data_IF_606294859715
#
_entry.id   IF_606294859715
#
_cell.length_a   1.000
_cell.length_b   1.000
_cell.length_c   1.000
_cell.angle_alpha   90.00
_cell.angle_beta   90.00
_cell.angle_gamma   90.00
#
_symmetry.space_group_name_H-M   'P 1'
#
loop_
_entity.id
_entity.type
_entity.pdbx_description
1 polymer ?
#
# COMPACT_ATOMS: atom_id res chain seq x y z
N UNK A 1 -6.71 -25.64 8.54
CA UNK A 1 -6.26 -24.19 7.35
C UNK A 1 -7.00 -23.03 8.02
N UNK A 2 -6.63 -21.66 7.98
CA UNK A 2 -7.30 -20.79 8.24
C UNK A 2 -7.45 -19.78 7.52
N UNK A 3 -9.27 -19.72 7.09
CA UNK A 3 -9.95 -19.16 5.62
C UNK A 3 -10.22 -17.87 6.46
N UNK A 4 -10.78 -16.67 6.01
CA UNK A 4 -11.32 -15.40 6.04
C UNK A 4 -12.57 -15.35 4.78
N UNK A 5 -13.42 -14.45 4.68
CA UNK A 5 -14.47 -14.16 3.88
C UNK A 5 -13.88 -12.90 3.16
N UNK A 6 -13.61 -13.51 1.62
CA UNK A 6 -13.32 -12.27 0.86
C UNK A 6 -14.34 -12.30 -0.23
N UNK A 7 -14.01 -11.39 -1.63
CA UNK A 7 -14.73 -11.17 -2.90
C UNK A 7 -13.64 -12.26 -3.76
N UNK A 8 -13.98 -13.54 -4.18
CA UNK A 8 -13.35 -14.19 -5.24
C UNK A 8 -13.88 -13.16 -6.53
N UNK A 9 -12.64 -12.85 -7.39
CA UNK A 9 -13.00 -12.41 -8.46
C UNK A 9 -12.83 -13.51 -9.75
N UNK A 10 -13.11 -13.44 -10.93
CA UNK A 10 -13.42 -14.03 -12.08
C UNK A 10 -11.55 -14.55 -12.49
N UNK A 11 -10.49 -13.62 -12.16
CA UNK A 11 -9.48 -14.28 -12.86
C UNK A 11 -9.14 -15.11 -11.28
N UNK A 12 -9.89 -15.99 -10.40
CA UNK A 12 -9.41 -16.30 -8.85
C UNK A 12 -8.59 -15.60 -7.86
N UNK A 13 -8.58 -14.13 -8.24
CA UNK A 13 -7.88 -13.55 -6.83
C UNK A 13 -8.98 -13.03 -6.04
N UNK A 14 -8.78 -13.01 -4.83
CA UNK A 14 -9.25 -12.48 -3.56
C UNK A 14 -9.32 -11.12 -3.45
N UNK A 15 -10.56 -10.41 -3.25
CA UNK A 15 -10.25 -8.94 -2.38
C UNK A 15 -10.76 -9.15 -0.80
N UNK A 16 -10.31 -8.19 -0.37
CA UNK A 16 -11.04 -7.82 0.92
C UNK A 16 -11.65 -6.60 1.40
N UNK A 17 -11.95 -5.66 0.26
CA UNK A 17 -12.64 -4.88 -0.41
C UNK A 17 -13.62 -5.08 -1.29
N UNK A 18 -14.51 -4.07 -1.84
CA UNK A 18 -15.13 -4.50 -3.25
C UNK A 18 -15.72 -2.74 -3.74
N UNK A 19 -14.57 -2.17 -4.12
CA UNK A 19 -14.54 -0.76 -4.45
C UNK A 19 -14.96 -0.48 -6.08
N UNK A 20 -15.94 0.65 -6.32
CA UNK A 20 -15.51 1.29 -7.61
C UNK A 20 -14.57 2.37 -7.35
N UNK A 21 -13.45 2.25 -8.38
CA UNK A 21 -13.02 3.01 -8.46
C UNK A 21 -12.77 4.17 -9.78
N UNK A 22 -13.03 5.49 -9.44
CA UNK A 22 -13.12 6.47 -10.66
C UNK A 22 -11.67 7.05 -10.53
N UNK A 23 -10.59 6.85 -11.65
CA UNK A 23 -9.46 6.98 -11.74
C UNK A 23 -9.43 8.07 -13.39
N UNK A 24 -8.46 9.07 -13.32
CA UNK A 24 -7.92 9.83 -14.33
C UNK A 24 -7.02 8.57 -15.22
N UNK A 25 -6.74 8.68 -16.39
CA UNK A 25 -5.71 8.23 -17.12
C UNK A 25 -4.50 9.49 -17.32
N UNK A 26 -4.97 10.82 -17.30
CA UNK A 26 -3.65 11.66 -17.01
C UNK A 26 -4.49 12.89 -15.85
N UNK A 27 -3.47 13.59 -14.89
CA UNK A 27 -4.13 14.47 -14.12
C UNK A 27 -4.91 15.55 -14.43
N UNK A 28 -5.50 15.63 -15.84
CA UNK A 28 -5.48 17.02 -16.59
C UNK A 28 -7.12 16.29 -16.58
N UNK A 29 -7.39 15.36 -16.41
CA UNK A 29 -9.17 15.04 -16.02
C UNK A 29 -9.46 14.85 -14.64
N UNK A 30 -8.58 15.21 -13.70
CA UNK A 30 -8.97 14.62 -12.12
C UNK A 30 -10.20 15.94 -11.79
N UNK A 31 -10.26 16.97 -12.09
CA UNK A 31 -11.92 17.63 -11.86
C UNK A 31 -13.32 16.67 -12.69
N UNK A 32 -12.83 16.07 -13.46
CA UNK A 32 -13.93 15.11 -14.39
C UNK A 32 -13.96 13.95 -13.37
N UNK A 33 -13.29 13.48 -12.38
CA UNK A 33 -13.02 12.37 -11.65
C UNK A 33 -14.02 12.87 -10.41
N UNK A 34 -13.71 14.02 -9.71
CA UNK A 34 -14.25 14.86 -8.68
C UNK A 34 -15.39 15.04 -9.08
N UNK A 35 -16.08 15.64 -9.92
CA UNK A 35 -17.24 15.88 -10.48
C UNK A 35 -18.10 14.54 -10.31
N UNK A 36 -17.58 13.69 -10.89
CA UNK A 36 -18.68 12.12 -11.32
C UNK A 36 -18.51 11.99 -9.55
N UNK A 37 -17.42 11.93 -8.61
CA UNK A 37 -17.83 11.61 -7.60
C UNK A 37 -18.87 11.91 -6.39
N UNK A 38 -18.69 14.11 -7.07
CA UNK A 38 -19.92 14.40 -6.24
C UNK A 38 -21.11 14.06 -6.42
N UNK A 39 -21.33 13.45 -8.09
CA UNK A 39 -22.78 12.81 -8.69
C UNK A 39 -23.09 11.69 -7.92
N UNK A 40 -21.97 10.71 -7.72
CA UNK A 40 -22.13 9.46 -7.72
C UNK A 40 -21.09 8.95 -6.44
N UNK A 41 -22.23 9.22 -4.90
CA UNK A 41 -21.60 9.22 -3.47
C UNK A 41 -21.18 7.02 -3.65
N UNK A 42 -20.11 7.06 -2.97
CA UNK A 42 -19.91 5.58 -2.85
C UNK A 42 -19.02 5.41 -3.69
N UNK A 43 -18.49 5.79 -4.97
CA UNK A 43 -17.17 5.66 -5.25
C UNK A 43 -15.89 6.38 -5.00
N UNK A 44 -15.29 5.60 -5.43
CA UNK A 44 -13.22 5.69 -4.40
C UNK A 44 -12.73 7.05 -5.78
N UNK A 45 -12.86 8.19 -5.76
CA UNK A 45 -11.64 8.70 -6.71
C UNK A 45 -10.73 8.66 -6.40
N UNK A 46 -9.88 8.88 -7.42
CA UNK A 46 -8.40 8.31 -6.94
C UNK A 46 -7.34 9.68 -8.23
N UNK A 47 -7.24 10.27 -6.74
CA UNK A 47 -6.52 11.86 -7.71
C UNK A 47 -4.82 11.58 -7.92
N UNK A 48 -4.26 12.19 -8.97
CA UNK A 48 -2.53 11.98 -8.56
C UNK A 48 -1.88 13.05 -9.60
N UNK A 49 -0.94 13.03 -10.23
CA UNK A 49 -0.07 14.58 -10.85
C UNK A 49 0.72 13.98 -12.16
N UNK A 50 0.18 12.70 -12.32
CA UNK A 50 1.21 11.60 -13.43
C UNK A 50 -0.10 11.53 -15.11
N UNK A 51 0.68 11.12 -15.90
CA UNK A 51 -0.22 10.42 -17.15
C UNK A 51 0.21 11.64 -18.69
N UNK A 52 1.12 12.76 -18.47
CA UNK A 52 1.43 13.26 -19.39
C UNK A 52 3.70 13.49 -19.73
N UNK A 53 4.16 13.29 -20.82
CA UNK A 53 5.17 13.20 -21.49
C UNK A 53 6.35 13.52 -20.32
N UNK A 54 6.76 12.91 -19.44
CA UNK A 54 8.11 12.88 -18.51
C UNK A 54 8.68 11.34 -19.21
N UNK A 55 9.77 11.37 -19.97
CA UNK A 55 10.65 10.50 -20.57
C UNK A 55 11.06 9.57 -19.08
N UNK A 56 10.95 8.16 -19.48
CA UNK A 56 11.70 7.46 -18.27
C UNK A 56 10.21 7.04 -17.00
N UNK A 57 9.27 8.00 -16.99
CA UNK A 57 8.21 7.88 -16.47
C UNK A 57 7.20 6.51 -16.88
N UNK A 58 6.41 7.19 -17.74
CA UNK A 58 5.32 6.32 -18.21
C UNK A 58 5.21 4.99 -18.43
N UNK A 59 6.32 4.15 -18.40
CA UNK A 59 6.49 2.76 -18.01
C UNK A 59 6.37 2.21 -16.34
N UNK A 60 6.60 3.47 -15.76
CA UNK A 60 6.17 3.53 -14.38
C UNK A 60 5.05 4.02 -13.91
N UNK A 61 4.14 4.57 -14.55
CA UNK A 61 2.95 4.78 -14.73
C UNK A 61 2.03 4.01 -14.86
N UNK A 62 2.24 3.70 -16.20
CA UNK A 62 1.20 2.57 -16.85
C UNK A 62 1.16 1.53 -16.11
N UNK A 63 2.64 1.06 -15.56
CA UNK A 63 2.44 -0.54 -14.41
C UNK A 63 1.85 -0.17 -13.28
N UNK A 64 2.17 1.07 -12.43
CA UNK A 64 0.96 1.34 -11.07
C UNK A 64 -0.23 1.66 -11.35
N UNK A 65 -1.05 2.23 -12.94
CA UNK A 65 -2.60 2.69 -13.01
C UNK A 65 -3.09 1.26 -13.24
N UNK A 66 -2.23 0.49 -13.79
CA UNK A 66 -2.94 -0.95 -14.51
C UNK A 66 -2.90 -1.73 -12.95
N UNK A 67 -1.75 -2.08 -12.19
CA UNK A 67 -1.67 -2.77 -11.35
C UNK A 67 -2.79 -2.49 -9.89
N UNK A 68 -2.78 -0.96 -10.12
CA UNK A 68 -4.05 -0.14 -9.07
C UNK A 68 -5.26 -0.98 -9.30
N UNK A 69 -5.35 -0.11 -10.27
CA UNK A 69 -6.82 -0.86 -11.12
C UNK A 69 -7.39 -1.93 -11.21
N UNK A 70 -6.01 -2.91 -11.26
CA UNK A 70 -6.07 -4.29 -11.65
C UNK A 70 -6.13 -4.79 -10.42
N UNK A 71 -6.19 -4.50 -8.96
CA UNK A 71 -6.64 -4.90 -7.53
C UNK A 71 -7.44 -5.47 -7.25
N UNK A 72 -7.40 -6.95 -6.98
CA UNK A 72 -8.36 -7.40 -5.97
C UNK A 72 -9.59 -6.74 -5.48
N UNK A 73 -9.30 -6.12 -4.65
CA UNK A 73 -10.18 -4.65 -3.72
C UNK A 73 -10.96 -3.83 -4.52
N UNK A 74 -11.19 -3.82 -5.68
CA UNK A 74 -11.64 -3.44 -7.17
C UNK A 74 -12.57 -4.58 -7.61
N UNK A 75 -14.07 -3.70 -7.47
CA UNK A 75 -14.96 -5.04 -8.70
C UNK A 75 -14.96 -4.09 -9.87
N UNK A 76 -15.10 -2.55 -9.88
CA UNK A 76 -14.81 -1.80 -11.24
C UNK A 76 -14.16 -0.77 -11.13
N UNK A 77 -14.24 -0.04 -12.69
CA UNK A 77 -13.03 0.82 -12.72
C UNK A 77 -13.80 1.47 -13.99
N UNK A 78 -14.11 3.17 -13.66
CA UNK A 78 -14.30 3.94 -14.55
C UNK A 78 -13.19 5.26 -14.50
N UNK A 79 -12.36 4.62 -15.95
CA UNK A 79 -11.38 5.25 -16.14
C UNK A 79 -11.73 6.81 -17.18
N UNK A 80 -11.13 7.71 -17.24
CA UNK A 80 -10.96 8.99 -17.71
C UNK A 80 -9.92 9.62 -18.28
N UNK A 81 -9.90 9.52 -19.73
CA UNK A 81 -8.67 10.01 -20.28
C UNK A 81 -9.43 11.24 -21.18
N UNK A 82 -8.56 12.45 -21.85
CA UNK A 82 -8.39 13.38 -22.32
C UNK A 82 -8.60 13.50 -23.61
N UNK A 83 -7.37 12.41 -24.38
CA UNK A 83 -7.22 12.37 -25.50
C UNK A 83 -5.85 12.71 -26.30
N UNK A 84 -5.27 13.16 -25.29
CA UNK A 84 -3.86 14.10 -25.63
C UNK A 84 -3.23 13.62 -24.62
N UNK A 85 -3.02 12.51 -24.06
CA UNK A 85 -2.07 11.82 -23.44
C UNK A 85 -1.63 10.99 -24.12
N UNK A 86 -0.20 10.17 -23.43
CA UNK A 86 0.71 9.29 -24.03
C UNK A 86 0.34 8.03 -24.43
N UNK A 87 -0.50 7.44 -23.24
CA UNK A 87 -1.45 6.10 -23.08
C UNK A 87 -3.04 6.27 -22.89
N UNK A 88 -3.61 6.18 -24.38
CA UNK A 88 -5.07 5.59 -24.30
C UNK A 88 -5.60 4.78 -23.37
N UNK A 89 -6.28 5.78 -23.08
CA UNK A 89 -7.51 5.20 -21.95
C UNK A 89 -7.97 4.14 -22.40
N UNK A 90 -8.66 3.85 -23.67
CA UNK A 90 -9.32 2.40 -23.67
C UNK A 90 -8.92 1.79 -23.87
N UNK A 91 -7.28 1.82 -24.48
CA UNK A 91 -6.61 0.27 -24.33
C UNK A 91 -6.05 0.47 -22.77
N UNK A 92 -5.85 1.23 -22.18
CA UNK A 92 -5.55 0.69 -20.52
C UNK A 92 -6.55 0.30 -20.15
N UNK A 93 -7.92 0.40 -20.26
CA UNK A 93 -9.28 0.22 -19.91
C UNK A 93 -9.36 -1.69 -20.60
N UNK A 94 -9.04 -1.40 -21.30
CA UNK A 94 -9.19 -3.05 -22.02
C UNK A 94 -7.95 -3.60 -21.73
N UNK A 95 -6.79 -3.57 -21.02
CA UNK A 95 -5.61 -3.88 -20.31
C UNK A 95 -5.74 -4.51 -18.86
N UNK A 96 -6.33 -3.42 -18.40
CA UNK A 96 -6.71 -3.92 -16.83
C UNK A 96 -7.97 -4.74 -16.80
N UNK A 97 -8.96 -4.79 -17.95
CA UNK A 97 -10.25 -5.92 -17.79
C UNK A 97 -9.80 -7.13 -18.24
N UNK A 98 -8.73 -7.59 -19.32
CA UNK A 98 -8.02 -8.80 -19.15
C UNK A 98 -7.44 -9.21 -17.87
N UNK A 99 -7.01 -8.24 -17.26
CA UNK A 99 -6.39 -8.62 -16.37
C UNK A 99 -7.14 -9.02 -15.01
N UNK A 100 -7.87 -7.99 -14.62
CA UNK A 100 -8.41 -8.28 -13.72
C UNK A 100 -9.93 -9.37 -13.59
N UNK A 101 -10.63 -9.13 -15.22
CA UNK A 101 -11.66 -9.79 -15.55
C UNK A 101 -12.69 -9.01 -14.82
N UNK A 102 -12.80 -7.95 -13.99
CA UNK A 102 -13.80 -6.82 -13.69
C UNK A 102 -14.25 -5.76 -14.81
N UNK A 103 -15.48 -5.42 -14.34
CA UNK A 103 -15.82 -4.73 -15.18
C UNK A 103 -15.06 -3.24 -15.00
N UNK A 104 -14.85 -2.54 -16.30
CA UNK A 104 -14.19 -1.40 -16.64
C UNK A 104 -14.57 -0.84 -17.65
N UNK A 105 -14.88 0.84 -17.53
CA UNK A 105 -15.43 1.85 -18.32
C UNK A 105 -14.41 3.23 -18.63
N UNK A 106 -14.10 3.22 -19.95
CA UNK A 106 -13.56 4.00 -20.00
C UNK A 106 -13.74 4.75 -21.32
N UNK A 107 -13.97 6.12 -20.95
CA UNK A 107 -14.18 7.41 -22.07
C UNK A 107 -12.97 8.72 -21.77
N UNK A 108 -12.94 8.71 -23.20
CA UNK A 108 -12.03 9.99 -23.87
C UNK A 108 -12.48 11.27 -24.13
N UNK A 109 -12.40 12.45 -23.48
CA UNK A 109 -13.13 13.74 -23.29
C UNK A 109 -13.30 14.25 -24.55
N UNK A 110 -11.85 14.65 -25.53
CA UNK A 110 -12.23 14.48 -26.80
C UNK A 110 -13.13 13.92 -27.50
N UNK A 111 -13.10 12.86 -27.62
CA UNK A 111 -13.81 11.64 -28.52
C UNK A 111 -15.24 11.77 -28.57
N UNK A 112 -15.36 11.64 -27.25
CA UNK A 112 -17.11 11.10 -26.61
C UNK A 112 -17.85 11.99 -25.97
N UNK A 113 -17.82 13.01 -26.39
CA UNK A 113 -18.47 14.23 -26.65
C UNK A 113 -18.54 15.50 -25.87
N UNK A 114 -17.27 15.65 -24.97
CA UNK A 114 -16.87 16.72 -24.62
C UNK A 114 -17.05 16.00 -22.95
N UNK A 115 -16.69 16.57 -22.42
CA UNK A 115 -16.58 17.07 -20.54
C UNK A 115 -17.83 16.64 -19.66
N UNK A 116 -18.86 17.59 -20.37
CA UNK A 116 -20.20 17.26 -19.66
C UNK A 116 -20.69 15.68 -19.77
N UNK A 117 -20.74 15.27 -21.14
CA UNK A 117 -21.01 13.86 -21.74
C UNK A 117 -20.75 12.79 -21.09
N UNK A 118 -19.08 12.66 -20.88
CA UNK A 118 -18.09 12.14 -20.18
C UNK A 118 -18.80 11.97 -18.84
N UNK A 119 -18.63 13.24 -18.10
CA UNK A 119 -19.08 12.96 -16.51
C UNK A 119 -20.81 12.12 -16.67
N UNK A 120 -21.66 12.79 -17.60
CA UNK A 120 -22.94 11.90 -17.89
C UNK A 120 -23.10 10.33 -17.83
N UNK A 121 -21.71 10.02 -19.14
CA UNK A 121 -21.94 8.67 -19.25
C UNK A 121 -21.09 8.14 -18.23
N UNK A 122 -19.67 8.36 -17.52
CA UNK A 122 -19.39 7.46 -16.60
C UNK A 122 -19.97 7.56 -15.17
N UNK A 123 -20.82 8.84 -14.71
CA UNK A 123 -21.75 8.59 -13.57
C UNK A 123 -22.93 7.77 -13.54
N UNK A 124 -23.12 7.24 -14.85
CA UNK A 124 -24.47 6.34 -15.12
C UNK A 124 -24.36 4.81 -14.87
N UNK A 125 -22.54 5.17 -15.53
CA UNK A 125 -21.93 3.27 -15.20
C UNK A 125 -21.51 3.32 -14.06
N UNK A 126 -20.83 4.19 -12.79
CA UNK A 126 -20.40 4.21 -11.77
C UNK A 126 -21.68 3.73 -10.96
N UNK A 127 -22.92 4.03 -11.34
CA UNK A 127 -24.21 3.09 -10.65
C UNK A 127 -24.19 2.17 -10.86
N UNK A 128 -24.01 1.42 -12.03
CA UNK A 128 -24.44 0.17 -12.67
C UNK A 128 -23.29 -0.12 -11.84
N UNK A 129 -22.27 -0.31 -11.72
CA UNK A 129 -21.14 -0.65 -11.14
C UNK A 129 -20.93 -0.80 -9.72
N UNK A 130 -21.91 -0.12 -8.94
CA UNK A 130 -22.07 0.62 -7.52
C UNK A 130 -23.40 -0.83 -7.10
N UNK A 131 -24.06 -0.92 -7.78
CA UNK A 131 -25.14 -1.59 -8.21
C UNK A 131 -24.82 -3.30 -7.99
N UNK A 132 -23.46 -3.51 -9.16
CA UNK A 132 -23.42 -4.81 -9.46
C UNK A 132 -22.27 -5.60 -7.52
N UNK A 133 -21.61 -4.06 -7.71
CA UNK A 133 -20.58 -4.74 -7.01
C UNK A 133 -21.28 -4.74 -5.04
N UNK A 134 -22.73 -4.06 -4.76
CA UNK A 134 -23.50 -4.77 -3.96
C UNK A 134 -23.85 -6.04 -3.55
N UNK A 135 -24.18 -6.42 -5.04
CA UNK A 135 -24.54 -8.12 -5.45
C UNK A 135 -23.63 -9.38 -4.69
N UNK A 136 -22.30 -8.76 -4.48
CA UNK A 136 -21.21 -9.26 -4.47
C UNK A 136 -21.61 -10.02 -3.45
N UNK A 137 -20.99 -11.06 -3.09
CA UNK A 137 -21.09 -12.11 -1.65
C UNK A 137 -19.79 -12.75 -1.21
N UNK A 138 -19.59 -12.22 -0.06
CA UNK A 138 -18.10 -12.38 0.74
C UNK A 138 -18.29 -14.41 0.71
N UNK A 139 -16.70 -14.59 0.49
CA UNK A 139 -16.78 -16.13 -0.13
C UNK A 139 -15.45 -16.84 1.07
N UNK A 140 -15.85 -17.80 2.19
CA UNK A 140 -14.85 -18.78 2.54
C UNK A 140 -13.66 -19.23 1.66
N UNK A 141 -12.26 -18.15 1.49
CA UNK A 141 -10.77 -18.50 1.45
C UNK A 141 -10.07 -18.81 1.83
N UNK A 142 -9.30 -19.63 1.79
CA UNK A 142 -7.55 -19.76 2.58
C UNK A 142 -6.80 -18.68 2.39
N UNK A 143 -6.15 -18.51 3.73
CA UNK A 143 -5.39 -17.08 4.02
C UNK A 143 -3.94 -17.20 2.52
N UNK A 144 -3.63 -18.46 2.39
CA UNK A 144 -3.23 -18.19 1.22
C UNK A 144 -2.80 -17.45 -0.31
N UNK A 145 -4.31 -16.90 -0.39
CA UNK A 145 -5.23 -15.72 -1.14
C UNK A 145 -4.62 -14.43 -0.70
N UNK A 146 -4.16 -14.28 0.31
CA UNK A 146 -3.78 -12.55 1.54
C UNK A 146 -2.22 -11.91 0.85
N UNK A 147 -2.20 -10.92 -0.04
CA UNK A 147 -1.23 -10.20 0.61
C UNK A 147 -1.27 -9.17 0.95
N UNK A 148 -0.56 -9.35 2.29
CA UNK A 148 -0.49 -8.62 2.94
C UNK A 148 1.19 -7.09 2.90
N UNK A 149 0.86 -6.00 2.80
CA UNK A 149 1.57 -5.04 2.70
C UNK A 149 2.01 -3.87 3.84
N UNK A 150 3.38 -3.92 4.39
CA UNK A 150 3.99 -3.19 5.63
C UNK A 150 4.54 -2.64 5.16
N UNK A 151 4.32 -0.98 6.17
CA UNK A 151 4.76 0.45 6.17
C UNK A 151 5.26 0.75 7.64
N UNK A 152 5.66 1.71 7.52
CA UNK A 152 5.77 2.25 8.87
C UNK A 152 6.16 4.03 8.75
N UNK A 153 5.53 5.04 9.34
CA UNK A 153 5.83 6.46 9.18
C UNK A 153 5.90 7.40 10.16
N UNK A 154 6.55 8.51 10.36
CA UNK A 154 6.85 9.06 11.71
C UNK A 154 6.92 8.17 12.71
N UNK A 155 7.85 7.31 12.31
CA UNK A 155 8.90 6.06 13.66
C UNK A 155 9.36 7.08 14.13
N UNK A 156 9.59 6.62 16.05
CA UNK A 156 10.30 6.85 17.28
C UNK A 156 10.93 5.72 17.51
N UNK A 157 11.78 6.20 18.80
CA UNK A 157 12.50 5.32 19.34
C UNK A 157 12.20 3.66 19.67
N UNK A 158 10.39 3.56 19.86
CA UNK A 158 9.95 2.78 20.38
C UNK A 158 9.42 1.55 19.55
N UNK A 159 9.34 2.46 18.20
CA UNK A 159 8.92 1.66 16.55
C UNK A 159 9.48 0.36 16.70
N UNK A 160 10.62 0.41 16.75
CA UNK A 160 11.37 -0.82 16.72
C UNK A 160 11.66 -2.06 17.84
N UNK A 161 10.91 -1.72 18.81
CA UNK A 161 10.65 -2.69 20.10
C UNK A 161 9.00 -2.85 20.59
N UNK A 162 8.55 -2.28 19.88
CA UNK A 162 7.01 -2.57 20.09
C UNK A 162 6.06 -2.96 18.70
N UNK A 163 5.88 -1.96 17.68
CA UNK A 163 4.77 -1.99 16.71
C UNK A 163 5.23 -2.50 15.67
N UNK A 164 6.62 -2.40 15.01
CA UNK A 164 7.21 -3.26 13.99
C UNK A 164 7.35 -4.77 14.27
N UNK A 165 7.83 -5.23 15.13
CA UNK A 165 7.79 -6.20 15.84
C UNK A 165 6.59 -6.79 16.33
N UNK A 166 5.57 -6.39 16.00
CA UNK A 166 4.03 -6.83 16.25
C UNK A 166 4.11 -6.82 15.03
N UNK A 167 4.30 -5.95 13.93
CA UNK A 167 4.07 -6.45 12.47
C UNK A 167 4.95 -7.41 11.96
N UNK A 168 5.58 -7.67 12.59
CA UNK A 168 6.72 -9.16 12.10
C UNK A 168 6.15 -9.89 12.37
N UNK A 169 5.56 -10.22 13.24
CA UNK A 169 4.53 -11.46 14.08
C UNK A 169 3.45 -11.45 13.32
N UNK A 170 2.77 -10.89 13.03
CA UNK A 170 1.47 -10.92 11.76
C UNK A 170 2.29 -11.35 10.35
N UNK A 171 3.18 -10.52 9.82
CA UNK A 171 4.36 -11.18 8.65
C UNK A 171 4.41 -12.88 9.01
N UNK A 172 4.95 -13.40 10.11
CA UNK A 172 5.34 -14.64 10.12
C UNK A 172 4.21 -15.55 10.59
N UNK A 173 3.18 -15.00 10.88
CA UNK A 173 1.85 -15.84 10.78
C UNK A 173 1.12 -15.77 9.73
N UNK A 174 1.19 -14.88 8.44
CA UNK A 174 0.75 -15.22 7.79
C UNK A 174 1.51 -15.55 6.08
N UNK A 175 3.01 -15.83 6.47
CA UNK A 175 3.80 -16.62 5.46
C UNK A 175 3.34 -18.33 6.14
N UNK A 176 3.49 -18.47 7.46
CA UNK A 176 3.32 -20.01 7.93
C UNK A 176 1.92 -19.99 7.42
N UNK A 177 1.01 -19.46 7.39
CA UNK A 177 -0.29 -19.98 6.85
C UNK A 177 -0.57 -20.07 5.34
N UNK A 178 0.86 -19.55 4.29
CA UNK A 178 0.89 -19.54 2.87
C UNK A 178 0.31 -18.50 2.08
N UNK A 179 0.58 -16.99 2.79
CA UNK A 179 0.20 -15.96 2.35
C UNK A 179 1.30 -15.40 2.16
N UNK A 180 1.24 -14.37 1.44
CA UNK A 180 2.15 -12.97 1.01
C UNK A 180 2.29 -12.29 1.82
N UNK A 181 3.62 -11.59 1.96
CA UNK A 181 4.02 -10.63 2.35
C UNK A 181 4.72 -9.47 1.60
N UNK A 182 4.35 -8.43 1.84
CA UNK A 182 5.36 -7.50 0.81
C UNK A 182 5.92 -6.46 1.61
N UNK A 183 7.40 -6.34 2.05
CA UNK A 183 8.32 -5.34 3.03
C UNK A 183 8.91 -4.41 2.20
N UNK A 184 8.82 -2.81 1.91
CA UNK A 184 9.43 -2.21 1.30
C UNK A 184 9.94 -0.97 2.48
N UNK A 185 10.22 0.10 1.78
CA UNK A 185 11.24 1.20 2.37
C UNK A 185 12.40 0.70 2.38
N UNK A 186 12.94 0.82 1.00
CA UNK A 186 14.54 0.63 1.15
C UNK A 186 15.21 1.24 1.93
N UNK A 187 14.72 2.51 1.46
CA UNK A 187 16.00 3.68 2.15
C UNK A 187 16.14 3.42 3.86
N UNK A 188 14.92 2.50 4.66
CA UNK A 188 15.22 2.39 5.97
C UNK A 188 15.56 1.53 5.63
N UNK A 189 16.06 0.10 4.85
CA UNK A 189 17.02 -0.82 5.28
C UNK A 189 18.40 -0.55 4.90
N UNK A 190 18.57 0.57 4.52
CA UNK A 190 20.87 1.09 4.79
C UNK A 190 21.12 0.68 6.09
N UNK A 191 22.41 -0.13 5.46
CA UNK A 191 23.04 -0.78 6.78
C UNK A 191 22.48 -1.86 7.63
N UNK A 192 21.47 -2.47 6.66
CA UNK A 192 20.94 -4.00 7.37
C UNK A 192 21.17 -5.04 5.99
N UNK A 193 22.45 -4.66 4.57
CA UNK A 193 21.99 -5.48 4.11
C UNK A 193 22.55 -6.82 4.04
N UNK A 194 23.21 -7.22 5.01
CA UNK A 194 23.65 -8.48 5.42
C UNK A 194 22.42 -9.27 6.47
N UNK A 195 21.68 -8.33 7.32
CA UNK A 195 21.15 -9.22 8.14
C UNK A 195 20.15 -9.48 6.87
N UNK A 196 19.55 -8.58 6.33
CA UNK A 196 18.38 -9.02 5.32
C UNK A 196 19.04 -10.49 3.87
N UNK A 197 20.36 -10.09 3.40
CA UNK A 197 20.33 -10.86 2.49
C UNK A 197 21.06 -12.25 3.17
N UNK A 198 21.13 -12.41 4.78
CA UNK A 198 21.26 -13.71 5.07
C UNK A 198 19.91 -14.39 5.53
N UNK A 199 18.72 -13.89 4.95
CA UNK A 199 17.88 -14.63 5.16
C UNK A 199 17.17 -14.42 3.82
N UNK A 200 17.58 -14.87 2.49
CA UNK A 200 17.56 -14.74 1.22
C UNK A 200 17.56 -16.34 1.02
N UNK A 201 16.28 -16.75 0.39
CA UNK A 201 16.07 -17.82 0.24
C UNK A 201 16.91 -18.71 -1.41
N UNK A 202 17.83 -17.85 -1.79
CA UNK A 202 19.31 -18.10 -2.56
C UNK A 202 19.87 -17.41 -2.46
N UNK A 203 21.43 -17.55 -3.21
CA UNK A 203 22.11 -16.13 -3.35
C UNK A 203 22.23 -15.04 -4.39
N UNK A 204 20.85 -15.85 -5.60
CA UNK A 204 20.68 -14.80 -6.31
C UNK A 204 19.40 -13.67 -5.52
N UNK A 205 18.84 -14.17 -4.64
CA UNK A 205 18.06 -13.01 -3.97
C UNK A 205 18.90 -12.45 -2.89
N UNK A 206 20.26 -13.22 -2.13
CA UNK A 206 21.02 -12.05 -1.27
C UNK A 206 21.57 -11.09 -2.18
N UNK A 207 22.21 -11.32 -3.75
CA UNK A 207 22.94 -10.37 -4.27
C UNK A 207 21.38 -9.09 -4.54
N UNK A 208 20.46 -9.46 -5.22
CA UNK A 208 19.42 -8.67 -5.30
C UNK A 208 19.41 -7.50 -4.05
N UNK A 209 19.15 -7.96 -2.88
CA UNK A 209 18.74 -7.32 -1.89
C UNK A 209 20.23 -6.36 -1.76
N UNK A 210 21.38 -6.44 -1.66
CA UNK A 210 22.48 -6.02 -1.50
C UNK A 210 22.27 -4.84 -2.59
N UNK A 211 22.12 -5.18 -3.89
CA UNK A 211 22.12 -4.12 -4.83
C UNK A 211 21.11 -3.27 -4.57
N UNK A 212 19.63 -3.35 -4.33
CA UNK A 212 18.93 -2.45 -4.10
C UNK A 212 19.20 -1.40 -3.01
N UNK A 213 19.63 -1.87 -2.10
CA UNK A 213 20.02 -0.92 -0.82
C UNK A 213 21.17 -0.23 -0.97
N UNK A 214 22.40 -0.83 -1.56
CA UNK A 214 23.61 0.05 -2.27
C UNK A 214 23.04 0.97 -3.03
N UNK A 215 22.49 0.81 -4.35
CA UNK A 215 21.58 1.63 -5.03
C UNK A 215 21.27 2.83 -4.57
N UNK A 216 20.12 2.49 -3.53
CA UNK A 216 19.51 3.30 -2.38
C UNK A 216 20.19 4.53 -1.83
N UNK A 217 21.47 3.20 -0.87
CA UNK A 217 22.09 4.28 -0.31
C UNK A 217 23.18 4.99 -1.12
N UNK A 218 23.60 4.89 -2.27
CA UNK A 218 24.01 5.97 -3.60
C UNK A 218 22.91 7.39 -4.09
N UNK A 219 21.72 6.82 -4.41
CA UNK A 219 20.80 7.94 -4.69
C UNK A 219 21.00 9.02 -3.38
N UNK A 220 20.74 8.28 -2.14
CA UNK A 220 20.75 9.30 -1.12
C UNK A 220 22.28 10.24 -0.81
N UNK A 221 22.97 9.68 -1.34
CA UNK A 221 24.20 10.29 -0.48
C UNK A 221 24.63 11.11 -2.12
N UNK A 222 23.94 10.94 -3.30
CA UNK A 222 24.24 12.22 -4.28
C UNK A 222 23.39 13.49 -4.14
N UNK A 223 22.26 12.99 -3.40
CA UNK A 223 21.12 14.17 -3.17
C UNK A 223 21.67 14.56 -1.92
N UNK A 224 21.71 13.97 -0.46
CA UNK A 224 22.12 15.02 0.17
C UNK A 224 23.68 14.91 1.18
N UNK A 225 24.37 14.58 -0.14
CA UNK A 225 26.09 14.87 0.08
C UNK A 225 26.69 14.39 1.67
N UNK A 226 27.32 14.81 2.18
CA UNK A 226 28.00 15.00 3.33
C UNK A 226 26.81 14.16 5.08
N UNK A 227 25.86 15.00 4.06
CA UNK A 227 24.71 14.98 5.49
C UNK A 227 24.16 13.65 5.04
N UNK A 228 24.13 12.70 3.81
CA UNK A 228 23.43 11.21 3.89
C UNK A 228 23.07 10.14 5.00
N UNK A 229 24.46 10.23 6.33
CA UNK A 229 24.08 9.87 7.53
C UNK A 229 22.77 10.59 8.28
N UNK A 230 21.98 11.58 7.56
CA UNK A 230 21.06 12.46 8.31
C UNK A 230 19.99 12.12 7.75
N UNK A 231 19.41 10.70 6.94
CA UNK A 231 18.19 10.44 6.28
C UNK A 231 17.35 10.56 7.21
N UNK A 232 17.18 10.91 8.75
CA UNK A 232 16.19 10.69 9.18
C UNK A 232 15.39 11.83 9.39
N UNK A 233 14.08 12.16 9.35
CA UNK A 233 13.21 13.22 8.81
C UNK A 233 13.02 13.72 10.69
N UNK A 234 13.11 15.27 10.72
CA UNK A 234 13.38 15.71 12.21
C UNK A 234 11.80 15.32 13.41
N UNK A 235 10.98 14.74 13.10
CA UNK A 235 9.99 13.82 13.61
C UNK A 235 10.48 12.87 14.24
N UNK A 236 11.57 11.86 13.23
CA UNK A 236 11.84 11.03 13.57
C UNK A 236 12.89 11.36 15.31
N UNK A 237 13.74 11.88 14.99
CA UNK A 237 14.47 12.18 15.32
C UNK A 237 14.58 13.28 16.66
N UNK A 238 13.18 13.93 16.84
CA UNK A 238 12.24 14.12 18.08
C UNK A 238 11.38 13.18 19.07
N UNK A 239 11.66 12.36 17.87
CA UNK A 239 10.95 10.48 18.63
C UNK A 239 11.81 9.32 19.22
N UNK A 240 13.79 10.42 19.45
CA UNK A 240 14.38 9.68 20.16
C UNK A 240 15.23 9.03 19.03
N UNK A 241 15.27 8.94 17.65
CA UNK A 241 15.99 7.71 16.84
C UNK A 241 17.13 9.05 16.26
N UNK A 242 18.69 7.83 16.13
CA UNK A 242 20.05 9.17 16.21
C UNK A 242 20.27 8.47 14.95
N UNK A 243 20.39 7.48 14.41
CA UNK A 243 20.75 7.00 12.97
C UNK A 243 19.79 6.48 12.28
N UNK A 244 20.70 6.50 11.06
CA UNK A 244 19.60 5.35 9.52
C UNK A 244 19.85 4.38 10.40
N UNK A 245 20.66 3.58 10.89
CA UNK A 245 21.23 2.22 10.87
C UNK A 245 20.33 2.18 12.30
N UNK A 246 19.86 2.93 13.23
CA UNK A 246 19.22 2.39 14.34
C UNK A 246 17.68 2.02 13.63
N UNK A 247 17.32 2.99 12.84
CA UNK A 247 15.87 3.11 12.34
C UNK A 247 15.82 1.69 11.56
N UNK A 248 16.48 1.78 10.79
CA UNK A 248 16.64 0.28 9.85
C UNK A 248 16.73 -0.64 10.29
N UNK A 249 17.49 -1.01 11.16
CA UNK A 249 16.98 -2.38 12.27
C UNK A 249 15.87 -2.65 13.08
N UNK A 250 15.35 -1.50 13.62
CA UNK A 250 13.69 -1.06 13.77
C UNK A 250 12.83 -1.87 12.44
N UNK A 251 12.88 -0.91 11.70
CA UNK A 251 12.50 -0.96 9.86
C UNK A 251 11.77 -2.36 9.70
N UNK A 252 13.33 -3.17 9.39
CA UNK A 252 13.04 -4.45 9.18
C UNK A 252 12.43 -5.87 9.94
N UNK A 253 11.61 -5.21 11.16
CA UNK A 253 11.30 -6.14 12.32
C UNK A 253 10.14 -6.17 11.46
N UNK A 254 9.64 -5.49 10.49
CA UNK A 254 8.07 -5.88 9.89
C UNK A 254 7.89 -7.02 8.90
N UNK A 255 8.82 -7.55 8.88
CA UNK A 255 9.19 -8.35 7.66
C UNK A 255 9.38 -10.17 8.40
N UNK A 256 9.16 -9.70 9.81
CA UNK A 256 9.60 -10.70 10.47
C UNK A 256 10.57 -11.24 10.84
N UNK A 257 10.54 -13.12 10.94
CA UNK A 257 11.55 -13.66 10.73
C UNK A 257 12.16 -14.59 9.66
N UNK A 258 10.52 -14.88 8.52
CA UNK A 258 10.53 -15.58 7.74
C UNK A 258 11.69 -15.37 6.49
N UNK A 259 11.97 -16.45 5.59
CA UNK A 259 13.07 -16.39 4.65
C UNK A 259 12.80 -15.47 3.52
N UNK A 260 13.77 -14.75 2.65
CA UNK A 260 13.00 -13.74 1.67
C UNK A 260 12.99 -14.11 0.98
N UNK A 261 11.98 -14.47 -0.03
CA UNK A 261 11.90 -15.65 -1.60
C UNK A 261 12.56 -14.51 -2.92
N UNK A 262 12.07 -13.20 -2.78
CA UNK A 262 12.50 -12.45 -4.10
C UNK A 262 12.47 -11.25 -3.90
N UNK A 263 12.87 -10.33 -4.46
CA UNK A 263 12.79 -8.78 -4.29
C UNK A 263 11.86 -8.16 -5.82
N UNK A 264 11.40 -7.59 -5.51
CA UNK A 264 10.25 -7.10 -6.59
C UNK A 264 10.95 -5.29 -6.87
N UNK A 265 10.91 -5.17 -8.31
CA UNK A 265 11.05 -3.42 -8.95
C UNK A 265 9.54 -2.96 -8.28
N UNK A 266 9.60 -1.57 -7.98
CA UNK A 266 8.35 -1.05 -7.57
C UNK A 266 7.09 -1.30 -8.44
N UNK A 267 6.11 -1.06 -8.08
CA UNK A 267 4.46 -1.58 -8.52
C UNK A 267 4.65 -3.20 -9.54
N UNK A 268 5.74 -3.36 -9.74
CA UNK A 268 5.44 -4.91 -10.16
C UNK A 268 4.58 -5.86 -9.70
N UNK A 269 3.91 -6.93 -10.28
CA UNK A 269 2.73 -7.35 -9.75
C UNK A 269 3.61 -8.77 -9.30
N UNK A 270 2.92 -9.08 -8.07
CA UNK A 270 3.36 -10.34 -7.27
C UNK A 270 3.28 -11.34 -8.02
N UNK A 271 2.56 -11.99 -9.00
CA UNK A 271 2.46 -13.56 -9.63
C UNK A 271 3.06 -14.09 -9.21
N UNK A 272 2.27 -15.57 -8.53
CA UNK A 272 2.81 -16.48 -8.59
C UNK A 272 3.89 -16.56 -7.21
N UNK A 273 4.41 -15.52 -6.66
CA UNK A 273 5.09 -15.29 -5.43
C UNK A 273 4.58 -15.69 -3.94
N UNK A 274 4.78 -16.62 -2.67
CA UNK A 274 4.67 -16.91 -1.83
C UNK A 274 5.35 -16.71 -0.73
N UNK A 275 5.35 -16.01 0.22
CA UNK A 275 6.57 -15.99 1.44
C UNK A 275 6.31 -14.45 1.44
N UNK A 276 7.37 -14.00 2.35
CA UNK A 276 8.49 -13.06 2.14
C UNK A 276 8.60 -12.35 1.28
N UNK A 277 8.60 -11.17 0.49
CA UNK A 277 8.78 -10.73 -0.68
C UNK A 277 9.33 -9.34 -0.56
N UNK A 278 10.53 -8.46 -0.96
CA UNK A 278 11.08 -7.04 -0.89
C UNK A 278 10.53 -6.44 -2.02
N UNK A 279 9.91 -5.15 -1.57
CA UNK A 279 9.29 -4.39 -3.06
C UNK A 279 10.63 -3.18 -3.10
N UNK A 280 10.75 -3.14 -3.86
CA UNK A 280 11.86 -1.94 -3.97
C UNK A 280 10.90 -0.28 -4.10
N UNK A 281 10.76 0.30 -2.73
CA UNK A 281 9.95 1.49 -2.73
C UNK A 281 10.32 2.17 -2.21
N UNK A 282 10.79 3.35 -1.73
CA UNK A 282 10.73 4.80 -1.00
C UNK A 282 10.37 4.61 0.12
N UNK A 283 11.30 5.52 1.26
CA UNK A 283 10.36 5.27 2.56
C UNK A 283 9.30 6.60 2.43
N UNK A 284 8.73 7.57 1.87
CA UNK A 284 7.97 8.51 1.38
C UNK A 284 6.47 7.63 1.60
N UNK A 285 5.67 7.97 2.36
CA UNK A 285 4.15 6.82 2.72
C UNK A 285 3.78 6.78 1.54
N UNK A 286 3.09 7.82 1.25
CA UNK A 286 2.15 7.91 -0.05
C UNK A 286 2.37 6.89 -1.11
N UNK A 287 3.75 7.01 -1.40
CA UNK A 287 4.07 6.45 -2.67
C UNK A 287 4.24 4.65 -2.46
N UNK A 288 4.86 4.55 -1.32
CA UNK A 288 4.84 3.44 -0.86
C UNK A 288 3.91 2.37 -1.15
N UNK A 289 3.34 3.15 0.06
CA UNK A 289 1.68 2.50 -0.12
C UNK A 289 0.83 2.64 -1.51
N UNK A 290 0.94 3.22 -2.32
CA UNK A 290 0.29 3.32 -3.46
C UNK A 290 1.40 1.69 -4.38
N UNK A 291 2.57 1.74 -4.68
CA UNK A 291 3.40 0.75 -5.03
C UNK A 291 3.21 -0.54 -4.20
N UNK A 292 2.50 -1.08 -3.03
CA UNK A 292 2.73 -2.13 -2.13
C UNK A 292 0.52 -2.51 -2.58
N UNK A 293 0.14 -1.63 -2.85
CA UNK A 293 -1.50 -1.69 -3.30
C UNK A 293 -0.91 -1.93 -5.24
N UNK A 294 -0.50 -1.23 -6.03
CA UNK A 294 -0.30 -1.86 -7.33
C UNK A 294 0.16 -2.98 -7.33
N UNK A 295 1.40 -3.53 -6.46
CA UNK A 295 1.40 -5.03 -6.74
C UNK A 295 0.91 -6.44 -5.98
N UNK A 296 -0.27 -6.17 -5.73
CA UNK A 296 -1.44 -6.70 -5.49
C UNK A 296 -1.86 -6.67 -3.53
N UNK A 297 -1.39 -5.99 -2.52
CA UNK A 297 -1.60 -5.89 -1.08
C UNK A 297 -2.74 -5.54 -1.25
N UNK A 298 -3.27 -6.65 -0.34
CA UNK A 298 -5.10 -6.57 -0.32
C UNK A 298 -5.44 -5.49 0.87
N UNK A 299 -4.38 -5.94 1.69
CA UNK A 299 -4.92 -4.95 3.34
C UNK A 299 -3.40 -4.79 3.74
N UNK A 300 -3.53 -3.72 4.37
CA UNK A 300 -2.07 -2.99 4.70
C UNK A 300 -2.12 -2.89 6.70
N UNK A 301 -0.43 -3.07 6.78
CA UNK A 301 -0.05 -2.41 8.20
C UNK A 301 0.71 -1.53 8.52
N UNK A 302 0.47 -0.53 9.32
CA UNK A 302 1.34 0.78 9.33
C UNK A 302 1.75 1.17 10.43
N UNK A 303 2.63 1.21 10.71
CA UNK A 303 3.43 1.47 12.10
C UNK A 303 3.55 2.78 12.31
N UNK A 304 3.67 3.94 13.53
CA UNK A 304 3.60 4.95 14.06
C UNK A 304 3.77 5.43 15.21
N UNK A 305 5.22 5.86 15.26
CA UNK A 305 5.42 6.67 16.79
C UNK A 305 4.73 8.16 17.03
N UNK A 306 4.80 8.55 15.65
CA UNK A 306 4.72 10.21 15.84
C UNK A 306 2.85 10.29 15.50
N UNK A 307 2.24 9.48 15.22
CA UNK A 307 0.71 9.49 15.06
C UNK A 307 0.18 10.53 13.51
N UNK A 308 0.94 9.55 12.54
CA UNK A 308 0.47 9.36 11.30
C UNK A 308 -0.87 9.11 10.93
N UNK A 309 -1.88 9.70 10.61
CA UNK A 309 -3.04 9.14 10.19
C UNK A 309 -3.58 8.80 9.11
N UNK A 310 -2.31 8.75 8.15
CA UNK A 310 -2.17 8.33 6.51
C UNK A 310 -2.97 6.96 6.64
N UNK A 311 -4.08 6.54 5.71
CA UNK A 311 -4.25 5.32 5.27
C UNK A 311 -4.08 5.65 3.92
N UNK A 312 -4.36 4.39 3.20
CA UNK A 312 -4.92 4.52 1.69
C UNK A 312 -6.68 3.88 1.41
N UNK A 313 -7.21 4.78 0.34
CA UNK A 313 -8.41 4.88 -0.06
C UNK A 313 -8.79 3.51 -0.88
N UNK A 314 -8.22 2.18 -1.15
CA UNK A 314 -8.59 1.18 -1.67
C UNK A 314 -8.09 -0.16 -0.83
N UNK A 315 -7.80 -0.29 0.32
CA UNK A 315 -7.37 -1.07 1.24
C UNK A 315 -7.36 -0.42 2.49
N UNK A 316 -7.83 -1.43 3.53
CA UNK A 316 -7.60 -1.56 4.60
C UNK A 316 -6.36 -1.47 5.32
N UNK A 317 -5.95 -0.05 5.98
CA UNK A 317 -4.58 0.36 6.79
C UNK A 317 -4.95 0.22 8.10
N UNK A 318 -4.50 -0.95 8.66
CA UNK A 318 -4.32 -0.89 10.32
C UNK A 318 -3.32 -0.39 10.92
N UNK A 319 -3.37 0.91 11.76
CA UNK A 319 -2.88 1.62 12.32
C UNK A 319 -2.08 1.23 13.77
N UNK A 320 -1.21 0.95 13.82
CA UNK A 320 -0.47 0.43 15.57
C UNK A 320 0.75 1.57 15.81
N UNK A 321 -0.16 1.66 16.51
CA UNK A 321 1.17 3.01 17.25
C UNK A 321 2.16 2.14 18.43
N UNK A 322 3.49 2.82 18.09
CA UNK A 322 4.21 2.86 19.04
C UNK A 322 4.47 3.13 20.33
N UNK A 323 4.15 3.72 20.97
CA UNK A 323 3.95 4.49 21.99
C UNK A 323 2.39 4.78 22.54
N UNK A 324 2.27 4.31 23.85
CA UNK A 324 0.95 4.73 24.69
C UNK A 324 0.66 6.12 24.75
N UNK A 325 1.80 7.12 24.68
CA UNK A 325 1.46 8.48 25.06
C UNK A 325 0.78 9.46 23.63
N UNK A 326 1.36 8.64 22.55
CA UNK A 326 0.90 9.29 21.33
C UNK A 326 -0.64 8.73 21.13
N UNK A 327 -0.65 7.30 21.80
CA UNK A 327 -1.80 6.83 21.22
C UNK A 327 -2.89 7.52 22.04
N UNK A 328 -2.87 8.01 23.51
CA UNK A 328 -3.61 8.65 24.12
C UNK A 328 -4.32 10.05 23.65
N UNK A 329 -2.89 11.12 23.35
CA UNK A 329 -2.48 11.99 22.48
C UNK A 329 -3.53 12.01 21.38
N UNK A 330 -3.78 11.19 20.48
CA UNK A 330 -4.37 10.80 19.10
C UNK A 330 -5.67 10.66 19.58
N UNK A 331 -6.36 10.39 20.97
CA UNK A 331 -7.52 10.04 21.00
C UNK A 331 -7.72 8.80 21.79
N UNK A 332 -6.97 7.79 21.53
CA UNK A 332 -6.70 6.26 22.62
C UNK A 332 -7.86 5.82 21.93
N UNK A 333 -8.86 4.41 22.48
CA UNK A 333 -9.78 3.75 21.97
C UNK A 333 -10.52 4.01 20.59
N UNK A 334 -11.38 5.55 20.87
CA UNK A 334 -11.57 6.24 19.77
C UNK A 334 -11.31 7.34 19.20
N UNK A 335 -9.94 7.52 18.98
CA UNK A 335 -8.70 7.81 17.93
C UNK A 335 -8.71 7.57 16.69
N UNK A 336 -7.36 7.89 16.24
CA UNK A 336 -7.14 7.84 14.98
C UNK A 336 -5.94 6.77 14.71
N UNK A 337 -6.00 6.00 15.78
CA UNK A 337 -5.26 4.50 15.69
C UNK A 337 -5.62 3.34 16.07
N UNK A 338 -5.74 1.88 15.55
CA UNK A 338 -6.34 1.00 15.42
C UNK A 338 -5.89 -0.06 16.96
N UNK A 339 -4.72 0.65 17.16
CA UNK A 339 -3.69 -0.55 18.08
C UNK A 339 -2.80 0.51 18.54
N UNK A 340 -2.61 -0.02 20.63
CA UNK A 340 -2.41 0.10 21.27
C UNK A 340 -0.61 -0.77 20.99
N UNK A 341 0.69 -0.62 20.55
CA UNK A 341 1.62 -0.88 20.59
C UNK A 341 2.27 -0.77 22.07
N UNK A 342 2.78 0.46 22.24
CA UNK A 342 3.38 0.86 23.62
C UNK A 342 2.75 0.32 25.22
N UNK A 343 1.63 -0.37 24.80
CA UNK A 343 0.81 -1.27 26.01
C UNK A 343 2.28 -2.54 26.70
N UNK A 344 3.25 -2.82 25.77
CA UNK A 344 4.01 -3.52 26.03
C UNK A 344 4.86 -2.87 27.06
N UNK A 345 5.37 -1.71 26.97
CA UNK A 345 6.05 -1.12 27.79
C UNK A 345 5.46 -0.48 29.21
N UNK A 346 4.38 -0.12 28.93
CA UNK A 346 3.40 0.93 29.92
C UNK A 346 2.20 -0.15 30.62
N UNK A 347 1.73 -1.23 30.32
CA UNK A 347 1.13 -2.01 30.86
C UNK A 347 1.64 -3.82 31.04
N UNK A 348 2.76 -4.00 30.57
CA UNK A 348 3.47 -5.29 31.05
C UNK A 348 3.44 -6.44 29.44
N UNK A 349 2.13 -5.96 28.74
CA UNK A 349 1.68 -7.02 27.80
C UNK A 349 2.87 -7.83 27.19
N UNK A 350 2.81 -8.57 27.13
CA UNK A 350 4.19 -9.42 26.10
C UNK A 350 3.97 -9.28 24.95
N UNK A 351 5.10 -9.24 24.24
CA UNK A 351 5.18 -9.29 22.41
C UNK A 351 4.09 -10.24 21.58
N UNK A 352 4.52 -11.58 22.36
CA UNK A 352 3.77 -12.32 21.97
C UNK A 352 1.89 -12.08 22.02
N UNK A 353 1.67 -11.89 23.06
CA UNK A 353 0.10 -11.37 23.58
C UNK A 353 -0.34 -9.91 22.35
N UNK A 354 0.64 -8.86 22.50
CA UNK A 354 0.37 -7.79 21.01
C UNK A 354 0.52 -8.70 19.71
N UNK A 355 1.26 -9.50 19.65
CA UNK A 355 0.98 -9.85 17.98
C UNK A 355 -0.29 -10.91 17.69
N UNK A 356 -0.39 -11.44 18.62
CA UNK A 356 -1.71 -11.98 18.40
C UNK A 356 -3.01 -11.29 18.59
N UNK A 357 -2.90 -10.34 19.37
CA UNK A 357 -3.91 -9.02 18.97
C UNK A 357 -4.12 -8.38 17.53
N UNK A 358 -2.42 -8.35 17.35
CA UNK A 358 -2.56 -8.07 15.77
C UNK A 358 -2.98 -8.70 14.82
N UNK A 359 -3.16 -10.17 14.80
CA UNK A 359 -3.35 -10.61 14.09
C UNK A 359 -4.63 -11.26 14.01
N UNK A 360 -5.59 -11.00 15.59
CA UNK A 360 -7.13 -10.74 15.55
C UNK A 360 -7.20 -9.58 14.96
N UNK A 361 -7.09 -9.03 14.78
CA UNK A 361 -7.27 -7.24 14.65
C UNK A 361 -7.53 -7.24 13.11
N UNK A 362 -6.19 -8.12 12.34
CA UNK A 362 -6.41 -8.56 10.90
C UNK A 362 -7.34 -9.26 10.29
N UNK A 363 -7.88 -10.22 11.31
CA UNK A 363 -8.96 -11.32 10.80
C UNK A 363 -10.10 -10.54 10.70
N UNK A 364 -10.49 -9.69 11.71
CA UNK A 364 -11.44 -8.80 11.97
C UNK A 364 -11.87 -8.13 10.67
N UNK A 365 -10.74 -7.57 10.30
CA UNK A 365 -10.99 -6.25 9.23
C UNK A 365 -10.71 -7.26 7.71
N UNK A 366 -9.88 -8.73 7.69
CA UNK A 366 -9.86 -9.33 6.60
C UNK A 366 -11.91 -9.64 6.21
N UNK A 367 -12.56 -9.72 7.37
CA UNK A 367 -13.77 -10.43 7.34
C UNK A 367 -14.78 -8.82 7.04
N UNK A 368 -14.30 -8.11 6.99
CA UNK A 368 -14.97 -7.00 6.68
C UNK A 368 -15.05 -5.21 7.71
N UNK A 369 -14.39 -5.63 9.31
CA UNK A 369 -14.22 -4.44 10.20
C UNK A 369 -13.40 -3.25 9.17
N UNK A 370 -14.02 -2.41 9.34
CA UNK A 370 -13.25 -1.16 8.85
C UNK A 370 -12.36 -0.45 9.90
N UNK A 371 -10.97 0.23 9.12
CA UNK A 371 -10.20 0.09 10.15
C UNK A 371 -10.41 1.57 10.37
N UNK A 372 -9.98 2.17 11.23
CA UNK A 372 -10.03 3.80 11.95
C UNK A 372 -9.87 4.33 10.05
N UNK A 373 -8.46 4.69 9.70
CA UNK A 373 -8.06 5.36 8.22
C UNK A 373 -9.57 5.36 7.32
N UNK A 374 -10.43 4.18 7.63
CA UNK A 374 -11.61 4.07 6.72
C UNK A 374 -12.60 4.73 7.06
N UNK A 375 -12.57 4.58 8.40
CA UNK A 375 -13.76 5.06 9.16
C UNK A 375 -13.74 6.45 9.24
N UNK A 376 -13.22 7.12 9.35
CA UNK A 376 -12.45 8.23 8.78
C UNK A 376 -12.10 9.13 7.58
N UNK A 377 -11.91 8.19 7.03
CA UNK A 377 -11.80 8.49 5.36
C UNK A 377 -10.53 9.54 4.79
N UNK A 378 -9.44 8.67 5.66
CA UNK A 378 -8.40 9.09 6.11
C UNK A 378 -7.12 8.58 4.81
N UNK A 379 -7.78 8.10 3.66
CA UNK A 379 -7.26 7.93 2.49
C UNK A 379 -6.45 9.08 1.59
N UNK A 380 -5.09 8.80 1.14
CA UNK A 380 -4.19 9.95 0.78
C UNK A 380 -4.81 10.17 -1.01
N UNK A 381 -3.66 10.95 -2.12
CA UNK A 381 -4.05 11.00 -2.98
C UNK A 381 -2.76 9.56 -4.03
N UNK A 382 -3.06 9.04 -5.05
CA UNK A 382 -1.96 8.19 -5.65
C UNK A 382 -0.94 9.22 -5.86
N UNK A 383 0.44 8.72 -5.13
CA UNK A 383 1.41 9.25 -5.34
C UNK A 383 2.56 7.97 -5.68
N UNK A 384 3.31 8.53 -7.02
CA UNK A 384 4.34 7.68 -7.96
C UNK A 384 5.63 7.48 -7.43
N UNK A 385 6.31 6.55 -7.23
CA UNK A 385 8.07 6.83 -7.25
C UNK A 385 8.31 7.24 -8.72
N UNK A 386 8.85 8.71 -8.60
CA UNK A 386 9.96 9.51 -9.74
C UNK A 386 11.22 8.80 -9.55
N UNK A 387 11.83 8.90 -10.55
CA UNK A 387 13.19 8.93 -10.27
C UNK A 387 14.12 10.35 -10.25
N UNK A 388 13.06 11.62 -10.18
CA UNK A 388 13.19 12.38 -10.08
C UNK A 388 13.12 12.94 -8.59
N UNK A 389 12.48 12.53 -7.92
CA UNK A 389 11.19 12.67 -6.92
C UNK A 389 12.88 12.49 -5.98
N UNK A 390 13.09 13.82 -5.28
CA UNK A 390 14.39 12.99 -3.87
C UNK A 390 13.64 12.09 -3.00
N UNK A 391 14.14 11.58 -2.11
CA UNK A 391 13.85 10.62 -1.25
C UNK A 391 13.36 11.60 0.29
#
# INVERSE_FOLDING_TARGET
MVTFNGYVRPNGRVGVRNHVAVIANCSCANGIVDRIRAEVPGVVPLIHTYGCSIPGEFDRWRRILIGVCSNPNIYGVILVGVGCETDDAKEIGEQIHRISGMPVFAQIVQEDGGCEAVISKCSAEARKMLAGAAMCQRQSVPLSELVFGTQCGGSDALSGITANPAIGYVSDWVVANGGTVLLTEVAEMIGTENVLAGRAATPEVAEKIRYIIEAEELEVRKWLGPEASRIIARGNMAGGLTTIQEKALGCIKKGGTSTIMDVLEYGMPIEGRKGLVIMRGPGYDPVSLTGLFSTGAQALCYSTGRGNPLGFPLAPCVKICSNSKTYYAMGGDDGDMDINAGAVVTEGLSPDELGQRCVNYLMDVLNGKMTVPEKHGLGGALCVFSASTPL
#
